data_IF_847738142610
#
_entry.id   IF_847738142610
#
_cell.length_a   1.000
_cell.length_b   1.000
_cell.length_c   1.000
_cell.angle_alpha   90.00
_cell.angle_beta   90.00
_cell.angle_gamma   90.00
#
_symmetry.space_group_name_H-M   'P 1'
#
loop_
_entity.id
_entity.type
_entity.pdbx_description
1 polymer ?
#
# COMPACT_ATOMS: atom_id res chain seq x y z
N UNK A 1 -4.16 -18.85 0.18
CA UNK A 1 -5.32 -19.60 1.57
C UNK A 1 -6.53 -18.42 1.29
N UNK A 2 -7.74 -19.13 1.27
CA UNK A 2 -9.29 -18.26 1.33
C UNK A 2 -9.55 -17.54 2.33
N UNK A 3 -10.32 -16.67 2.04
CA UNK A 3 -10.90 -16.01 3.19
C UNK A 3 -11.55 -16.62 4.36
N UNK A 4 -12.26 -17.56 3.46
CA UNK A 4 -13.04 -18.83 4.64
C UNK A 4 -12.16 -19.39 5.42
N UNK A 5 -10.86 -19.87 5.47
CA UNK A 5 -9.99 -20.64 6.12
C UNK A 5 -9.77 -19.99 6.98
N UNK A 6 -9.67 -18.51 6.89
CA UNK A 6 -9.26 -17.69 7.71
C UNK A 6 -10.43 -16.98 8.76
N UNK A 7 -11.43 -16.93 8.33
CA UNK A 7 -12.40 -16.79 9.28
C UNK A 7 -12.81 -18.36 10.25
N UNK A 8 -12.60 -19.43 9.46
CA UNK A 8 -12.62 -20.52 10.07
C UNK A 8 -11.67 -21.12 11.27
N UNK A 9 -10.01 -20.43 11.22
CA UNK A 9 -9.24 -20.72 12.05
C UNK A 9 -9.78 -19.47 13.04
N UNK A 10 -9.91 -18.44 12.66
CA UNK A 10 -10.51 -17.49 14.09
C UNK A 10 -11.35 -17.82 14.91
N UNK A 11 -12.41 -18.38 14.39
CA UNK A 11 -13.53 -19.29 14.80
C UNK A 11 -12.71 -20.33 15.92
N UNK A 12 -12.09 -20.99 15.27
CA UNK A 12 -11.18 -22.56 16.41
C UNK A 12 -10.58 -22.08 17.23
N UNK A 13 -9.59 -20.58 17.42
CA UNK A 13 -9.31 -20.07 18.42
C UNK A 13 -10.21 -19.42 19.24
N UNK A 14 -11.35 -18.81 19.01
CA UNK A 14 -11.69 -18.08 20.17
C UNK A 14 -13.07 -19.24 20.71
N UNK A 15 -13.25 -20.51 20.29
CA UNK A 15 -13.84 -21.77 20.53
C UNK A 15 -12.76 -22.43 21.96
N UNK A 16 -11.52 -22.73 21.41
CA UNK A 16 -10.65 -22.98 22.07
C UNK A 16 -10.40 -22.03 23.14
N UNK A 17 -10.36 -20.69 23.57
CA UNK A 17 -10.22 -19.95 23.96
C UNK A 17 -11.28 -20.44 25.42
N UNK A 18 -12.31 -20.25 24.57
CA UNK A 18 -13.47 -20.23 25.52
C UNK A 18 -13.44 -21.67 26.27
N UNK A 19 -13.00 -22.73 25.91
CA UNK A 19 -12.66 -24.39 26.72
C UNK A 19 -11.74 -23.63 27.58
N UNK A 20 -10.63 -22.96 27.25
CA UNK A 20 -9.90 -22.81 28.55
C UNK A 20 -10.92 -22.16 29.20
N UNK A 21 -11.03 -21.12 29.31
CA UNK A 21 -11.73 -20.23 30.54
C UNK A 21 -12.57 -21.37 31.12
N UNK A 22 -13.35 -22.07 30.49
CA UNK A 22 -14.70 -22.80 31.43
C UNK A 22 -14.14 -24.13 32.23
N UNK A 23 -12.19 -24.78 31.43
CA UNK A 23 -11.84 -25.63 32.16
C UNK A 23 -11.28 -25.02 33.14
N UNK A 24 -10.60 -23.86 33.34
CA UNK A 24 -9.84 -22.73 34.20
C UNK A 24 -10.94 -22.76 35.38
N UNK A 25 -11.89 -22.22 34.95
CA UNK A 25 -12.97 -22.07 36.07
C UNK A 25 -13.90 -23.65 36.74
N UNK A 26 -13.34 -24.90 36.08
CA UNK A 26 -14.09 -25.50 36.47
C UNK A 26 -12.62 -26.62 37.53
N UNK A 27 -11.64 -26.16 37.22
CA UNK A 27 -10.74 -26.70 38.16
C UNK A 27 -10.52 -25.22 39.41
N UNK A 28 -10.99 -24.13 39.45
CA UNK A 28 -10.72 -23.30 40.42
C UNK A 28 -12.36 -23.82 41.50
N UNK A 29 -13.01 -24.30 40.69
CA UNK A 29 -14.50 -24.59 41.60
C UNK A 29 -13.83 -26.33 42.19
N UNK A 30 -13.30 -26.87 41.29
CA UNK A 30 -13.25 -28.56 41.81
C UNK A 30 -11.83 -28.06 42.92
N UNK A 31 -11.14 -27.30 42.99
CA UNK A 31 -9.59 -27.02 43.60
C UNK A 31 -10.58 -26.40 45.51
N UNK A 32 -11.81 -25.15 44.69
CA UNK A 32 -12.52 -25.15 45.97
C UNK A 32 -13.11 -26.29 46.81
N UNK A 33 -13.41 -27.02 46.36
CA UNK A 33 -14.51 -28.36 46.57
C UNK A 33 -13.70 -28.85 47.35
N UNK A 34 -12.63 -29.10 46.44
CA UNK A 34 -11.00 -30.54 46.99
C UNK A 34 -9.92 -29.09 48.20
N UNK A 35 -10.73 -28.59 49.40
CA UNK A 35 -9.95 -27.75 50.31
C UNK A 35 -8.71 -28.83 50.97
N UNK A 36 -7.64 -28.90 50.83
CA UNK A 36 -6.86 -29.51 51.88
C UNK A 36 -6.57 -28.12 53.00
N UNK A 37 -6.99 -28.51 54.18
CA UNK A 37 -6.61 -27.44 55.64
C UNK A 37 -5.36 -27.44 55.79
N UNK A 38 -4.14 -27.19 54.78
CA UNK A 38 -2.92 -26.64 54.97
C UNK A 38 -2.80 -25.64 54.45
N UNK A 39 -3.36 -24.34 53.52
CA UNK A 39 -3.07 -23.84 52.13
C UNK A 39 -3.44 -22.52 53.69
N UNK A 40 -4.32 -22.65 53.88
CA UNK A 40 -4.39 -21.15 54.96
C UNK A 40 -3.83 -20.62 56.25
N UNK A 41 -2.34 -21.70 56.32
CA UNK A 41 -1.03 -20.76 57.22
C UNK A 41 -0.14 -20.53 56.14
N UNK A 42 -0.16 -20.69 54.80
CA UNK A 42 0.74 -20.13 53.95
C UNK A 42 0.73 -18.64 53.27
N UNK A 43 -0.39 -18.32 53.64
CA UNK A 43 -1.19 -16.95 53.19
C UNK A 43 -0.12 -15.83 54.12
N UNK A 44 1.19 -15.84 54.02
CA UNK A 44 1.81 -14.73 54.20
C UNK A 44 2.38 -13.88 53.08
N UNK A 45 2.60 -12.73 53.18
CA UNK A 45 2.44 -11.42 51.96
C UNK A 45 3.90 -11.90 50.83
N UNK A 46 5.13 -12.78 51.04
CA UNK A 46 5.43 -13.53 50.08
C UNK A 46 4.76 -14.75 49.60
N UNK A 47 4.44 -15.31 49.65
CA UNK A 47 3.33 -16.10 48.60
C UNK A 47 2.31 -15.63 47.87
N UNK A 48 2.08 -14.14 48.47
CA UNK A 48 0.78 -13.95 47.37
C UNK A 48 1.37 -13.60 46.35
N UNK A 49 2.68 -12.53 46.22
CA UNK A 49 3.89 -12.84 45.60
C UNK A 49 3.96 -13.43 44.45
N UNK A 50 4.22 -14.47 44.81
CA UNK A 50 4.98 -15.40 43.82
C UNK A 50 3.77 -15.91 43.12
N UNK A 51 2.39 -15.77 43.65
CA UNK A 51 1.47 -16.13 42.82
C UNK A 51 0.44 -15.42 41.85
N UNK A 52 0.78 -13.78 41.84
CA UNK A 52 0.40 -12.43 41.47
C UNK A 52 1.51 -12.66 39.99
N UNK A 53 2.97 -13.03 40.47
CA UNK A 53 3.88 -13.04 39.44
C UNK A 53 3.64 -14.03 38.60
N UNK A 54 3.06 -15.25 38.88
CA UNK A 54 2.55 -16.12 37.85
C UNK A 54 1.83 -16.12 37.38
N UNK A 55 0.85 -15.71 37.83
CA UNK A 55 -0.43 -15.24 36.47
C UNK A 55 0.05 -13.94 35.44
N UNK A 56 0.73 -13.21 36.23
CA UNK A 56 1.63 -11.66 35.21
C UNK A 56 2.37 -12.68 34.18
N UNK A 57 3.02 -13.65 34.19
CA UNK A 57 4.14 -14.19 33.45
C UNK A 57 3.28 -15.07 32.09
N UNK A 58 2.43 -15.40 32.24
CA UNK A 58 1.40 -16.41 31.80
C UNK A 58 0.74 -15.48 30.88
N UNK A 59 0.05 -13.85 31.56
CA UNK A 59 -0.53 -13.37 30.58
C UNK A 59 0.51 -12.52 29.44
N UNK A 60 1.63 -11.98 29.91
CA UNK A 60 2.95 -11.78 29.14
C UNK A 60 2.69 -12.40 27.99
N UNK A 61 3.15 -14.11 28.40
CA UNK A 61 3.55 -15.05 27.34
C UNK A 61 2.53 -15.21 26.45
N UNK A 62 1.23 -15.10 26.50
CA UNK A 62 -0.17 -15.50 25.80
C UNK A 62 0.28 -13.78 24.32
N UNK A 63 0.41 -12.60 25.44
CA UNK A 63 0.54 -11.17 24.41
C UNK A 63 1.95 -11.26 23.52
N UNK A 64 2.96 -11.89 23.89
CA UNK A 64 4.09 -12.03 22.90
C UNK A 64 3.41 -12.94 21.87
N UNK A 65 3.20 -14.02 21.98
CA UNK A 65 2.57 -15.31 20.87
C UNK A 65 1.83 -14.38 19.85
N UNK A 66 0.77 -13.52 20.37
CA UNK A 66 -0.14 -12.83 19.69
C UNK A 66 0.63 -12.36 18.89
N UNK A 67 1.46 -11.19 19.57
CA UNK A 67 2.36 -10.26 18.23
C UNK A 67 3.09 -10.68 17.39
N UNK A 68 3.80 -12.06 17.83
CA UNK A 68 4.71 -12.56 17.07
C UNK A 68 3.71 -12.93 15.79
N UNK A 69 2.68 -13.70 16.51
CA UNK A 69 1.10 -14.70 15.04
C UNK A 69 0.85 -12.83 14.36
N UNK A 70 0.27 -12.10 14.89
CA UNK A 70 -0.13 -11.22 14.02
C UNK A 70 1.21 -10.49 12.96
N UNK A 71 2.56 -10.27 13.74
CA UNK A 71 3.18 -9.91 12.59
C UNK A 71 3.61 -10.96 11.74
N UNK A 72 3.67 -12.29 12.01
CA UNK A 72 4.30 -13.31 10.58
C UNK A 72 2.83 -12.91 9.61
N UNK A 73 1.53 -12.99 10.15
CA UNK A 73 0.74 -12.61 9.24
C UNK A 73 0.90 -11.30 8.58
N UNK A 74 1.34 -10.30 8.95
CA UNK A 74 1.58 -9.27 7.97
C UNK A 74 2.51 -9.73 6.76
N UNK A 75 3.85 -10.14 7.22
CA UNK A 75 4.87 -10.29 6.33
C UNK A 75 4.54 -11.29 5.31
N UNK A 76 3.07 -11.68 5.26
CA UNK A 76 2.84 -12.43 3.92
C UNK A 76 1.77 -11.44 2.35
N UNK A 77 1.56 -9.96 3.84
CA UNK A 77 1.10 -9.40 2.72
C UNK A 77 1.95 -8.31 2.49
N UNK A 78 3.29 -7.97 2.99
CA UNK A 78 4.61 -7.40 2.52
C UNK A 78 4.81 -8.32 0.94
N UNK A 79 4.73 -8.96 1.22
CA UNK A 79 5.42 -9.59 -0.15
C UNK A 79 3.96 -9.54 -1.43
N UNK A 80 3.49 -9.24 -1.43
CA UNK A 80 2.51 -8.50 -2.27
C UNK A 80 2.38 -6.88 -2.76
N UNK A 81 2.68 -6.46 -1.69
CA UNK A 81 3.35 -4.82 -2.33
C UNK A 81 4.99 -4.72 -2.76
N UNK A 82 5.45 -5.38 -2.82
CA UNK A 82 6.73 -5.41 -3.68
C UNK A 82 6.55 -5.91 -5.15
N UNK A 83 5.71 -6.62 -5.69
CA UNK A 83 5.34 -6.55 -6.79
C UNK A 83 4.46 -5.69 -7.68
N UNK A 84 3.57 -5.06 -6.40
CA UNK A 84 2.99 -3.79 -6.59
C UNK A 84 3.93 -2.84 -7.09
N UNK A 85 4.99 -2.25 -6.08
CA UNK A 85 5.63 -1.20 -5.99
C UNK A 85 6.76 -1.19 -7.12
N UNK A 86 7.41 -2.75 -8.02
CA UNK A 86 7.74 -3.35 -8.73
C UNK A 86 6.61 -2.42 -10.14
N UNK A 87 5.90 -2.77 -10.26
CA UNK A 87 4.47 -2.28 -11.11
C UNK A 87 4.17 -0.59 -11.38
N UNK A 88 4.26 0.29 -9.56
CA UNK A 88 3.98 1.25 -9.53
C UNK A 88 5.18 2.36 -10.16
N UNK A 89 6.15 1.71 -10.24
CA UNK A 89 7.46 2.32 -10.82
C UNK A 89 7.67 2.71 -12.53
N UNK A 90 7.01 1.60 -13.24
CA UNK A 90 6.78 1.67 -14.23
C UNK A 90 5.75 2.58 -14.94
N UNK A 91 4.46 2.33 -13.77
CA UNK A 91 3.39 3.47 -14.20
C UNK A 91 3.72 4.71 -14.03
N UNK A 92 4.24 4.89 -13.15
CA UNK A 92 4.64 6.39 -12.63
C UNK A 92 5.50 6.77 -13.35
N UNK A 93 6.58 6.09 -14.09
CA UNK A 93 7.46 6.51 -14.76
C UNK A 93 6.66 7.20 -16.37
N UNK A 94 6.04 6.31 -16.88
CA UNK A 94 5.19 6.61 -18.14
C UNK A 94 4.03 7.79 -17.66
N UNK A 95 3.25 8.00 -16.54
CA UNK A 95 2.69 9.01 -16.07
C UNK A 95 3.25 10.00 -15.93
N UNK A 96 5.00 10.25 -15.70
CA UNK A 96 5.55 11.70 -16.48
C UNK A 96 6.01 11.58 -17.43
N UNK A 97 6.23 10.70 -18.55
CA UNK A 97 6.83 11.18 -19.67
C UNK A 97 5.15 11.75 -20.61
N UNK A 98 4.12 11.28 -20.40
CA UNK A 98 2.60 11.47 -20.64
C UNK A 98 2.61 13.27 -20.11
N UNK A 99 2.63 13.27 -19.19
CA UNK A 99 2.48 14.49 -18.45
C UNK A 99 3.35 15.62 -19.09
N UNK A 100 4.66 15.60 -19.25
CA UNK A 100 5.54 16.20 -20.16
C UNK A 100 5.14 16.74 -21.50
N UNK A 101 4.68 15.62 -22.11
CA UNK A 101 3.95 15.58 -23.65
C UNK A 101 2.90 16.11 -23.57
N UNK A 102 1.93 15.97 -22.82
CA UNK A 102 0.55 17.33 -22.32
C UNK A 102 1.04 18.91 -22.84
N UNK A 103 1.74 18.85 -21.64
CA UNK A 103 2.11 19.93 -21.73
C UNK A 103 3.16 20.86 -22.61
N UNK A 104 4.01 19.99 -23.23
CA UNK A 104 5.02 20.02 -24.74
C UNK A 104 3.59 20.71 -25.43
N UNK A 105 2.63 20.11 -25.86
CA UNK A 105 1.60 19.86 -27.13
C UNK A 105 0.52 21.07 -26.28
N UNK A 106 0.42 21.99 -25.29
CA UNK A 106 -0.50 22.96 -24.95
C UNK A 106 0.79 24.11 -25.04
N UNK A 107 1.83 24.08 -24.77
CA UNK A 107 3.00 25.11 -25.42
C UNK A 107 3.36 25.44 -26.66
N UNK A 108 2.99 24.15 -27.33
CA UNK A 108 2.83 24.52 -28.91
C UNK A 108 1.78 25.33 -29.60
N UNK A 109 1.08 25.41 -28.85
CA UNK A 109 -0.57 26.17 -29.29
C UNK A 109 -0.14 27.74 -28.98
N UNK A 110 0.83 28.34 -27.67
CA UNK A 110 1.12 29.45 -27.23
C UNK A 110 0.85 30.31 -28.67
N UNK A 111 0.57 31.22 -28.18
CA UNK A 111 1.10 32.54 -28.98
C UNK A 111 2.64 33.03 -29.00
N UNK A 112 3.02 32.95 -27.61
CA UNK A 112 4.41 33.65 -27.66
C UNK A 112 5.29 32.91 -28.24
N UNK A 113 5.96 33.02 -28.88
CA UNK A 113 7.10 32.49 -29.56
C UNK A 113 8.10 32.02 -28.61
N UNK A 114 8.41 32.48 -27.62
CA UNK A 114 9.77 31.77 -26.77
C UNK A 114 8.79 30.27 -25.85
N UNK A 115 7.60 30.35 -25.73
CA UNK A 115 7.27 28.94 -25.11
C UNK A 115 6.71 28.44 -26.34
N UNK A 116 6.30 28.82 -27.30
CA UNK A 116 5.89 27.98 -28.27
C UNK A 116 7.19 27.00 -28.73
N UNK A 117 8.42 27.85 -29.42
CA UNK A 117 9.91 26.96 -29.39
C UNK A 117 10.06 25.54 -28.22
N UNK A 118 10.45 26.20 -26.94
CA UNK A 118 10.09 25.42 -26.07
C UNK A 118 9.25 24.14 -25.61
N UNK A 119 7.90 24.74 -26.25
CA UNK A 119 7.18 23.40 -26.69
C UNK A 119 7.90 22.23 -27.58
N UNK A 120 8.18 22.74 -28.97
CA UNK A 120 9.06 21.97 -29.81
C UNK A 120 10.25 21.51 -29.37
N UNK A 121 11.17 22.50 -28.36
CA UNK A 121 12.37 21.35 -27.88
C UNK A 121 11.51 20.27 -26.66
N UNK A 122 11.19 20.54 -26.21
CA UNK A 122 10.35 19.34 -25.11
C UNK A 122 9.65 18.18 -25.82
N UNK A 123 9.33 18.76 -27.32
CA UNK A 123 8.43 17.21 -27.83
C UNK A 123 9.34 16.60 -28.40
N UNK A 124 10.85 17.17 -29.16
CA UNK A 124 11.61 16.55 -29.75
C UNK A 124 12.19 15.59 -28.34
N UNK A 125 12.40 16.26 -27.48
CA UNK A 125 12.99 15.54 -26.23
C UNK A 125 12.54 14.01 -25.91
N UNK A 126 11.13 14.29 -26.10
CA UNK A 126 10.39 13.40 -25.66
C UNK A 126 10.10 11.99 -26.84
N UNK A 127 10.63 11.94 -27.91
CA UNK A 127 10.82 11.45 -29.26
C UNK A 127 12.05 10.87 -29.06
N UNK A 128 12.76 11.74 -28.93
CA UNK A 128 14.10 10.75 -28.34
C UNK A 128 14.19 9.85 -27.11
N UNK A 129 13.63 10.58 -26.20
CA UNK A 129 14.01 9.64 -25.20
C UNK A 129 12.80 8.23 -25.05
N UNK A 130 11.94 8.43 -25.97
CA UNK A 130 10.68 7.24 -25.79
C UNK A 130 10.39 6.90 -27.42
N UNK A 131 11.54 6.59 -28.50
CA UNK A 131 11.34 6.56 -29.56
C UNK A 131 10.44 5.70 -30.50
N UNK A 132 10.10 4.59 -29.90
CA UNK A 132 9.18 3.36 -30.03
C UNK A 132 7.49 3.81 -29.78
N UNK A 133 7.13 4.71 -28.80
CA UNK A 133 6.00 5.12 -28.21
C UNK A 133 5.72 6.71 -28.85
N UNK A 134 6.29 7.35 -28.79
CA UNK A 134 6.12 9.28 -28.80
C UNK A 134 6.66 9.21 -30.39
N UNK A 135 7.47 8.93 -31.26
CA UNK A 135 8.34 9.60 -32.07
C UNK A 135 7.56 9.71 -33.10
N UNK A 136 6.49 8.87 -33.61
CA UNK A 136 5.90 8.91 -35.21
C UNK A 136 4.43 9.85 -35.00
N UNK A 137 4.04 10.01 -33.08
CA UNK A 137 2.89 10.80 -32.96
C UNK A 137 3.17 12.03 -32.58
N UNK A 138 4.53 12.50 -32.52
CA UNK A 138 5.00 13.74 -32.83
C UNK A 138 5.19 14.41 -33.63
N UNK A 139 6.21 13.55 -34.74
CA UNK A 139 6.07 14.25 -36.45
C UNK A 139 5.00 14.56 -36.10
N UNK A 140 3.77 13.80 -36.45
CA UNK A 140 2.55 13.65 -36.73
C UNK A 140 1.75 15.34 -36.33
N UNK A 141 1.56 15.58 -35.03
CA UNK A 141 1.73 16.66 -34.49
C UNK A 141 2.09 18.04 -34.99
N UNK A 142 3.88 17.78 -35.39
CA UNK A 142 4.57 19.27 -35.35
C UNK A 142 4.54 19.13 -37.04
N UNK A 143 4.07 18.18 -37.82
CA UNK A 143 3.59 18.50 -39.36
C UNK A 143 2.25 19.00 -39.76
N UNK A 144 1.25 18.50 -38.89
CA UNK A 144 0.00 19.37 -38.66
C UNK A 144 0.25 20.81 -38.14
N UNK A 145 0.80 20.83 -36.96
CA UNK A 145 1.43 22.32 -36.93
C UNK A 145 1.43 23.19 -38.07
N UNK A 146 2.72 22.59 -38.36
CA UNK A 146 3.59 23.22 -39.66
C UNK A 146 2.46 23.51 -40.94
N UNK A 147 1.53 22.88 -41.56
CA UNK A 147 0.73 23.27 -42.32
C UNK A 147 -0.48 23.47 -41.86
N UNK A 148 -0.75 24.00 -40.85
CA UNK A 148 -1.93 24.75 -40.19
C UNK A 148 -1.59 26.11 -40.37
N UNK A 149 -0.12 26.44 -39.46
CA UNK A 149 0.09 27.44 -40.06
C UNK A 149 0.12 28.06 -40.85
N UNK A 150 0.61 27.48 -41.92
CA UNK A 150 0.76 28.07 -43.40
C UNK A 150 -0.03 28.36 -43.98
N UNK A 151 -1.31 27.80 -43.79
CA UNK A 151 -2.98 28.14 -44.19
C UNK A 151 -3.20 29.34 -43.72
N UNK A 152 -2.54 29.93 -42.37
CA UNK A 152 -3.35 31.36 -41.90
C UNK A 152 -2.37 32.10 -42.37
N UNK A 153 -1.13 32.08 -43.09
CA UNK A 153 -0.73 33.26 -43.74
C UNK A 153 -1.04 33.61 -44.85
N UNK A 154 -1.84 32.64 -45.69
CA UNK A 154 -2.45 32.80 -47.54
C UNK A 154 -3.82 33.70 -46.82
N UNK A 155 -4.50 33.23 -45.52
CA UNK A 155 -5.94 34.03 -45.15
C UNK A 155 -5.71 35.57 -45.30
N UNK A 156 -4.28 35.79 -44.47
CA UNK A 156 -4.05 37.46 -44.14
C UNK A 156 -3.69 37.70 -45.68
N UNK A 157 -2.87 37.20 -46.44
CA UNK A 157 -2.26 38.20 -47.89
C UNK A 157 -3.98 37.98 -48.41
N UNK A 158 -4.79 37.35 -48.65
CA UNK A 158 -6.31 37.51 -49.28
C UNK A 158 -6.81 38.71 -48.60
N UNK A 159 -7.24 39.17 -47.80
CA UNK A 159 -7.81 39.79 -46.95
C UNK A 159 -7.32 41.44 -46.97
N UNK A 160 -6.09 41.31 -47.36
CA UNK A 160 -4.89 42.88 -47.94
C UNK A 160 -5.26 43.49 -49.44
N UNK A 161 -5.70 42.61 -50.11
CA UNK A 161 -6.56 43.19 -51.49
C UNK A 161 -7.79 43.50 -51.62
#
# INVERSE_FOLDING_TARGET
>A
MNNQNLKQLECSLFILFLIFILLSAFLITGFSYYKPSEFQNSINAENILKLLQFLGTSFASIAILFNVYYAAKRATALDKTALAAEKNIEVAQNSQITERFTKAVEQLGSENLSIRLGGIYALEKIAQDAPKTYHWTIMEILCAFIRNHELSWEKTLQNQK
#
